data_IF_482971761572
#
_entry.id   IF_482971761572
#
_cell.length_a   1.000
_cell.length_b   1.000
_cell.length_c   1.000
_cell.angle_alpha   90.00
_cell.angle_beta   90.00
_cell.angle_gamma   90.00
#
_symmetry.space_group_name_H-M   'P 1'
#
loop_
_entity.id
_entity.type
_entity.pdbx_description
1 polymer ?
#
# COMPACT_ATOMS: atom_id res chain seq x y z
N UNK A 1 12.05 23.09 68.63
CA UNK A 1 13.08 21.82 68.64
C UNK A 1 13.59 20.98 67.29
N UNK A 2 14.67 21.25 67.28
CA UNK A 2 15.26 19.90 66.82
C UNK A 2 14.76 18.61 66.07
N UNK A 3 15.93 18.39 65.22
CA UNK A 3 17.30 18.50 64.96
C UNK A 3 17.76 17.73 63.19
N UNK A 4 18.60 18.45 62.78
CA UNK A 4 18.93 18.31 61.24
C UNK A 4 20.21 17.37 61.29
N UNK A 5 20.52 16.47 60.42
CA UNK A 5 21.76 15.58 60.49
C UNK A 5 21.66 15.58 58.78
N UNK A 6 22.29 16.21 57.59
CA UNK A 6 23.74 15.89 57.52
C UNK A 6 23.80 15.25 56.11
N UNK A 7 24.26 15.70 54.91
CA UNK A 7 25.73 15.88 54.30
C UNK A 7 26.59 14.54 54.30
N UNK A 8 26.87 14.04 53.33
CA UNK A 8 27.04 13.73 51.84
C UNK A 8 27.76 12.77 51.40
N UNK A 9 27.66 11.77 50.66
CA UNK A 9 28.69 11.38 49.49
C UNK A 9 28.68 11.52 48.26
N UNK A 10 29.61 12.95 48.03
CA UNK A 10 30.38 12.35 46.21
C UNK A 10 29.16 12.33 45.31
N UNK A 11 29.59 13.20 44.49
CA UNK A 11 29.02 13.50 42.45
C UNK A 11 30.07 12.95 42.45
N UNK A 12 30.16 11.80 41.33
CA UNK A 12 30.95 11.19 40.36
C UNK A 12 29.96 10.92 39.21
N UNK A 13 30.73 11.75 38.04
CA UNK A 13 30.52 11.73 36.67
C UNK A 13 30.37 9.94 36.14
N UNK A 14 29.51 9.72 35.37
CA UNK A 14 29.57 9.45 34.26
C UNK A 14 28.39 9.45 33.50
N UNK A 15 28.87 10.21 32.31
CA UNK A 15 28.11 10.33 31.11
C UNK A 15 27.90 9.53 30.46
N UNK A 16 26.54 8.98 30.36
CA UNK A 16 26.39 7.75 29.39
C UNK A 16 25.02 8.70 29.19
N UNK A 17 25.09 9.29 27.71
CA UNK A 17 24.81 9.81 26.58
C UNK A 17 24.32 8.07 25.81
N UNK A 18 23.32 7.69 26.03
CA UNK A 18 22.81 6.34 25.63
C UNK A 18 22.61 7.01 24.44
N UNK A 19 23.11 6.73 23.40
CA UNK A 19 21.86 7.03 21.95
C UNK A 19 20.65 6.35 21.76
N UNK A 20 19.51 6.97 21.69
CA UNK A 20 18.40 7.19 22.02
C UNK A 20 17.94 7.82 20.33
N UNK A 21 18.61 7.20 19.10
CA UNK A 21 18.26 7.23 17.76
C UNK A 21 18.71 5.62 16.81
N UNK A 22 18.56 4.81 17.72
CA UNK A 22 19.37 3.75 16.58
C UNK A 22 17.77 2.59 16.29
N UNK A 23 16.60 2.79 16.61
CA UNK A 23 15.15 2.59 16.09
C UNK A 23 13.78 3.40 15.99
N UNK A 24 14.16 4.00 15.16
CA UNK A 24 13.02 4.83 14.43
C UNK A 24 12.03 3.45 13.90
N UNK A 25 10.93 2.18 14.90
CA UNK A 25 10.06 2.21 13.95
C UNK A 25 9.19 2.60 13.55
N UNK A 26 9.38 3.13 12.64
CA UNK A 26 8.52 3.77 11.59
C UNK A 26 7.13 3.39 11.39
N UNK A 27 6.60 3.64 12.62
CA UNK A 27 5.18 3.85 12.33
C UNK A 27 4.28 4.17 10.98
N UNK A 28 3.31 3.34 10.42
CA UNK A 28 2.99 3.71 8.82
C UNK A 28 2.37 4.90 8.89
N UNK A 29 2.40 6.07 8.08
CA UNK A 29 1.78 7.49 8.08
C UNK A 29 1.07 6.96 8.19
N UNK A 30 -0.28 7.75 9.33
CA UNK A 30 -1.44 7.83 9.79
C UNK A 30 -2.21 8.03 7.90
N UNK A 31 -3.68 7.53 7.58
CA UNK A 31 -3.94 7.94 6.48
C UNK A 31 -4.54 9.06 5.89
N UNK A 32 -4.41 10.44 6.84
CA UNK A 32 -4.59 11.25 6.49
C UNK A 32 -3.38 12.40 5.86
N UNK A 33 -1.78 11.58 6.57
CA UNK A 33 -1.15 12.11 6.16
C UNK A 33 -0.54 11.47 4.57
N UNK A 34 -1.10 10.29 4.90
CA UNK A 34 -0.87 9.26 3.64
C UNK A 34 -1.88 10.16 1.84
N UNK A 35 -2.88 10.74 2.77
CA UNK A 35 -3.66 11.31 1.61
C UNK A 35 -3.06 12.88 1.49
N UNK A 36 -2.82 13.44 2.13
CA UNK A 36 -1.84 14.98 1.98
C UNK A 36 -1.12 14.44 1.41
N UNK A 37 0.05 13.86 1.30
CA UNK A 37 1.30 13.48 0.44
C UNK A 37 0.82 13.76 -1.19
N UNK A 38 -0.26 12.52 -1.14
CA UNK A 38 -0.80 12.15 -2.68
C UNK A 38 -1.59 13.54 -3.19
N UNK A 39 -2.71 14.21 -2.72
CA UNK A 39 -2.62 15.68 -3.20
C UNK A 39 -1.22 16.67 -3.69
N UNK A 40 -0.50 16.66 -2.48
CA UNK A 40 0.82 17.47 -2.19
C UNK A 40 1.57 16.87 -3.44
N UNK A 41 1.60 15.60 -3.99
CA UNK A 41 2.47 14.90 -5.21
C UNK A 41 1.86 15.61 -6.48
N UNK A 42 0.56 15.56 -6.36
CA UNK A 42 -0.07 15.93 -7.87
C UNK A 42 -0.39 17.43 -7.82
N UNK A 43 -0.12 18.26 -7.22
CA UNK A 43 -0.16 19.53 -6.91
C UNK A 43 0.93 20.02 -7.41
N UNK A 44 1.88 19.39 -7.28
CA UNK A 44 3.51 19.55 -7.89
C UNK A 44 3.25 19.17 -9.01
N UNK A 45 2.90 18.06 -9.29
CA UNK A 45 3.22 17.24 -10.71
C UNK A 45 2.12 18.24 -11.61
N UNK A 46 1.03 18.70 -11.14
CA UNK A 46 0.00 19.23 -11.97
C UNK A 46 -0.70 20.15 -12.23
N UNK A 47 0.02 20.97 -11.02
CA UNK A 47 -0.55 22.50 -10.62
C UNK A 47 -1.87 22.38 -10.28
N UNK A 48 -2.65 21.95 -9.22
CA UNK A 48 -3.69 21.62 -9.36
C UNK A 48 -3.83 23.58 -8.44
N UNK A 49 -5.16 23.35 -8.92
CA UNK A 49 -5.85 24.76 -7.93
C UNK A 49 -6.43 24.57 -6.50
N UNK A 50 -6.15 25.37 -5.57
CA UNK A 50 -6.81 24.61 -4.17
C UNK A 50 -8.53 24.38 -4.21
N UNK A 51 -9.21 24.79 -5.53
CA UNK A 51 -10.60 23.77 -5.54
C UNK A 51 -10.22 22.57 -6.01
N UNK A 52 -9.59 21.96 -7.02
CA UNK A 52 -9.06 20.99 -7.51
C UNK A 52 -8.20 19.97 -5.67
N UNK A 53 -7.48 20.91 -5.49
CA UNK A 53 -6.81 19.81 -4.31
C UNK A 53 -8.16 20.05 -3.28
N UNK A 54 -9.12 20.47 -2.94
CA UNK A 54 -10.01 19.99 -2.04
C UNK A 54 -10.69 18.83 -2.97
N UNK A 55 -11.55 19.15 -3.89
CA UNK A 55 -12.25 17.82 -4.53
C UNK A 55 -11.48 16.67 -4.23
N UNK A 56 -10.02 16.74 -4.25
CA UNK A 56 -8.92 15.05 -4.51
C UNK A 56 -8.90 14.74 -3.58
N UNK A 57 -8.64 15.98 -2.01
CA UNK A 57 -8.31 14.93 -0.60
C UNK A 57 -9.91 14.26 -0.71
N UNK A 58 -11.24 14.72 -0.97
CA UNK A 58 -12.39 14.58 -0.47
C UNK A 58 -12.49 12.69 -1.43
N UNK A 59 -12.43 12.95 -2.71
CA UNK A 59 -12.13 11.74 -3.46
C UNK A 59 -11.01 10.60 -3.12
N UNK A 60 -10.02 11.31 -2.41
CA UNK A 60 -9.10 9.80 -2.07
C UNK A 60 -9.40 9.58 0.05
N UNK A 61 -9.67 10.34 0.74
CA UNK A 61 -10.64 9.68 1.82
C UNK A 61 -12.12 8.84 1.73
N UNK A 62 -12.53 8.97 0.62
CA UNK A 62 -13.93 8.35 0.11
C UNK A 62 -13.29 6.86 0.46
N UNK A 63 -12.36 6.72 -1.01
CA UNK A 63 -11.53 5.80 -1.71
C UNK A 63 -11.07 5.06 -0.71
N UNK A 64 -10.08 5.69 0.73
CA UNK A 64 -9.14 4.81 1.60
C UNK A 64 -10.12 4.38 2.13
N UNK A 65 -11.57 4.72 2.93
CA UNK A 65 -12.56 4.06 3.18
C UNK A 65 -12.91 3.08 2.60
N UNK A 66 -13.38 3.29 0.90
CA UNK A 66 -13.75 2.21 0.36
C UNK A 66 -13.18 1.16 0.47
N UNK A 67 -11.70 1.11 -0.07
CA UNK A 67 -10.68 0.19 0.25
C UNK A 67 -10.16 -0.96 1.33
N UNK A 68 -10.39 0.19 2.63
CA UNK A 68 -10.73 -0.62 3.66
C UNK A 68 -11.15 -1.94 3.97
N UNK A 69 -12.54 -1.47 3.38
CA UNK A 69 -13.69 -2.02 3.26
C UNK A 69 -13.85 -3.33 2.56
N UNK A 70 -13.05 -3.17 0.99
CA UNK A 70 -12.92 -4.28 0.43
C UNK A 70 -11.80 -5.61 0.75
N UNK A 71 -10.61 -4.65 1.17
CA UNK A 71 -9.73 -5.67 1.92
C UNK A 71 -10.47 -6.20 3.26
N UNK A 72 -11.12 -5.74 3.78
CA UNK A 72 -11.76 -6.27 5.30
C UNK A 72 -12.86 -7.87 4.46
N UNK A 73 -13.85 -7.20 3.62
CA UNK A 73 -14.30 -8.40 2.98
C UNK A 73 -13.88 -9.47 1.97
N UNK A 74 -12.48 -9.22 1.41
CA UNK A 74 -11.97 -10.20 0.67
C UNK A 74 -10.74 -11.19 1.89
N UNK A 75 -10.69 -10.48 2.75
CA UNK A 75 -10.11 -11.23 3.94
C UNK A 75 -10.98 -12.39 4.17
N UNK A 76 -12.47 -11.96 4.42
CA UNK A 76 -13.43 -13.17 4.99
C UNK A 76 -13.26 -13.80 3.82
N UNK A 77 -13.40 -13.70 2.83
CA UNK A 77 -13.74 -14.84 2.01
C UNK A 77 -12.88 -15.19 2.09
N UNK A 78 -11.14 -15.21 1.72
CA UNK A 78 -10.17 -16.01 1.92
C UNK A 78 -10.19 -16.94 2.78
N UNK A 79 -10.92 -16.52 3.88
CA UNK A 79 -10.86 -17.46 5.56
C UNK A 79 -12.23 -18.37 5.14
N UNK A 80 -13.28 -17.57 4.31
CA UNK A 80 -13.97 -18.74 4.25
C UNK A 80 -13.48 -19.69 3.21
N UNK A 81 -13.40 -19.47 2.34
CA UNK A 81 -12.35 -20.42 1.21
C UNK A 81 -11.55 -21.03 2.13
N UNK A 82 -10.54 -20.82 3.04
CA UNK A 82 -10.17 -21.59 3.52
C UNK A 82 -10.78 -23.16 4.76
N UNK A 83 -11.20 -22.55 5.10
CA UNK A 83 -12.70 -23.33 5.85
C UNK A 83 -13.40 -24.08 5.20
N UNK A 84 -14.07 -23.81 3.84
CA UNK A 84 -14.29 -24.30 3.02
C UNK A 84 -13.64 -25.79 2.45
N UNK A 85 -12.25 -25.34 2.25
CA UNK A 85 -11.28 -25.99 1.99
C UNK A 85 -10.57 -27.39 2.38
N UNK A 86 -11.09 -26.96 3.96
CA UNK A 86 -10.76 -28.04 4.89
C UNK A 86 -11.36 -28.84 5.61
N UNK A 87 -12.89 -28.39 5.22
CA UNK A 87 -13.84 -29.29 5.38
C UNK A 87 -14.17 -29.89 4.37
N UNK A 88 -13.69 -30.04 2.94
CA UNK A 88 -13.88 -30.93 1.62
C UNK A 88 -15.38 -30.34 1.13
N UNK A 89 -15.64 -29.27 1.44
CA UNK A 89 -16.91 -28.43 1.01
C UNK A 89 -16.72 -27.63 -0.30
N UNK A 90 -17.39 -29.15 -1.12
CA UNK A 90 -17.53 -27.97 -2.82
C UNK A 90 -18.66 -26.72 -2.57
N UNK A 91 -19.28 -26.83 -2.37
CA UNK A 91 -20.36 -25.69 -2.23
C UNK A 91 -19.89 -24.23 -1.58
N UNK A 92 -19.53 -24.20 -0.50
CA UNK A 92 -18.76 -23.48 0.13
C UNK A 92 -17.44 -22.82 -0.28
N UNK A 93 -16.35 -23.97 -1.56
CA UNK A 93 -15.70 -23.09 -1.96
C UNK A 93 -16.10 -22.58 -3.31
N UNK A 94 -17.05 -23.26 -3.88
CA UNK A 94 -17.77 -22.38 -4.97
C UNK A 94 -18.24 -21.02 -4.97
N UNK A 95 -18.83 -20.98 -3.39
CA UNK A 95 -19.41 -19.44 -3.28
C UNK A 95 -18.45 -18.52 -2.63
N UNK A 96 -17.38 -18.97 -2.50
CA UNK A 96 -16.47 -18.18 -1.58
C UNK A 96 -15.22 -18.02 -3.08
N UNK A 97 -15.32 -18.61 -3.57
CA UNK A 97 -14.35 -18.08 -4.92
C UNK A 97 -15.30 -17.29 -6.18
N UNK A 98 -16.74 -17.22 -6.12
CA UNK A 98 -18.10 -16.30 -6.25
C UNK A 98 -17.58 -15.23 -5.80
N UNK A 99 -17.73 -15.15 -4.65
CA UNK A 99 -17.51 -13.78 -4.05
C UNK A 99 -16.52 -12.90 -3.92
N UNK A 100 -15.15 -13.73 -3.57
CA UNK A 100 -13.47 -12.80 -4.02
C UNK A 100 -13.62 -12.61 -5.84
N UNK A 101 -14.33 -13.55 -6.84
CA UNK A 101 -14.24 -12.52 -8.14
C UNK A 101 -15.40 -11.59 -8.47
N UNK A 102 -16.36 -11.36 -7.75
CA UNK A 102 -17.02 -10.46 -7.62
C UNK A 102 -16.51 -8.92 -6.87
N UNK A 103 -15.45 -9.68 -5.82
CA UNK A 103 -15.06 -7.93 -5.16
C UNK A 103 -13.77 -7.69 -5.65
N UNK A 104 -13.20 -8.33 -6.51
CA UNK A 104 -12.29 -8.27 -7.26
C UNK A 104 -12.68 -7.37 -8.53
N UNK A 105 -13.64 -7.33 -9.12
CA UNK A 105 -14.73 -6.90 -10.02
C UNK A 105 -14.91 -5.37 -9.60
N UNK A 106 -14.98 -5.37 -8.49
CA UNK A 106 -15.78 -4.46 -7.68
C UNK A 106 -14.73 -3.28 -7.57
N UNK A 107 -13.47 -3.82 -7.36
CA UNK A 107 -12.50 -2.92 -6.23
C UNK A 107 -11.63 -2.50 -8.47
N UNK A 108 -11.78 -3.02 -8.70
CA UNK A 108 -11.52 -2.49 -10.22
C UNK A 108 -12.59 -1.24 -10.48
N UNK A 109 -13.82 -1.61 -10.65
CA UNK A 109 -14.18 -0.59 -11.33
C UNK A 109 -14.26 0.60 -10.44
N UNK A 110 -14.33 0.07 -8.93
CA UNK A 110 -14.02 1.49 -8.26
C UNK A 110 -12.88 2.29 -8.55
N UNK A 111 -12.03 1.29 -8.28
CA UNK A 111 -10.53 2.22 -8.80
C UNK A 111 -10.79 2.90 -10.39
N UNK A 112 -11.41 2.24 -11.39
CA UNK A 112 -11.38 3.01 -12.71
C UNK A 112 -12.52 3.97 -12.79
N UNK A 113 -13.25 4.28 -11.71
CA UNK A 113 -14.28 5.07 -11.48
C UNK A 113 -13.87 6.24 -10.91
N UNK A 114 -13.01 5.89 -10.05
CA UNK A 114 -12.34 6.88 -8.94
C UNK A 114 -11.30 7.90 -10.45
N UNK A 115 -10.56 7.24 -10.57
CA UNK A 115 -9.69 7.66 -11.16
C UNK A 115 -10.30 8.69 -12.78
N UNK A 116 -11.73 7.80 -13.08
CA UNK A 116 -12.34 8.92 -14.28
C UNK A 116 -12.47 10.09 -13.84
N UNK A 117 -12.93 10.51 -12.42
CA UNK A 117 -13.63 11.32 -11.89
C UNK A 117 -12.45 12.25 -11.01
N UNK A 118 -11.66 11.62 -10.89
CA UNK A 118 -10.14 12.56 -10.75
C UNK A 118 -10.13 13.44 -12.34
N UNK A 119 -9.47 12.70 -13.62
CA UNK A 119 -9.28 13.10 -14.82
C UNK A 119 -10.41 14.48 -15.56
N UNK A 120 -11.48 14.41 -14.78
CA UNK A 120 -12.98 14.80 -14.88
C UNK A 120 -12.56 16.19 -14.19
N UNK A 121 -11.85 16.40 -12.69
CA UNK A 121 -11.41 17.69 -12.60
C UNK A 121 -10.23 18.28 -13.02
N UNK A 122 -9.35 17.66 -13.63
CA UNK A 122 -8.52 18.50 -14.11
C UNK A 122 -8.66 19.70 -15.58
N UNK A 123 -8.26 20.57 -15.51
CA UNK A 123 -8.05 20.87 -16.92
C UNK A 123 -7.18 20.34 -18.13
N UNK A 124 -7.67 20.91 -19.38
CA UNK A 124 -7.23 20.05 -20.95
C UNK A 124 -5.59 20.06 -20.23
N UNK A 125 -4.47 21.07 -20.15
CA UNK A 125 -3.71 21.15 -20.20
C UNK A 125 -3.27 20.31 -18.76
N UNK A 126 -3.52 19.81 -17.68
CA UNK A 126 -3.26 19.44 -17.25
C UNK A 126 -3.32 17.86 -17.08
N UNK A 127 -4.27 17.49 -17.82
CA UNK A 127 -4.60 16.13 -18.15
C UNK A 127 -3.72 15.47 -19.38
N UNK A 128 -3.22 16.35 -20.43
CA UNK A 128 -2.43 16.25 -21.36
C UNK A 128 -0.71 15.97 -20.61
N UNK A 129 -0.57 16.52 -19.15
CA UNK A 129 0.66 16.64 -18.59
C UNK A 129 0.52 15.23 -17.59
N UNK A 130 -0.72 15.37 -17.15
CA UNK A 130 -0.92 13.10 -16.60
C UNK A 130 -0.83 12.16 -17.69
N UNK A 131 -0.75 12.57 -18.76
CA UNK A 131 -0.92 11.31 -19.91
C UNK A 131 0.43 11.12 -20.41
N UNK A 132 1.17 12.29 -20.09
CA UNK A 132 2.71 12.43 -20.66
C UNK A 132 3.67 11.59 -19.15
N UNK A 133 3.11 11.98 -18.24
CA UNK A 133 3.76 10.87 -16.85
C UNK A 133 3.27 9.66 -16.97
N UNK A 134 2.09 9.53 -17.19
CA UNK A 134 1.53 7.79 -17.24
C UNK A 134 2.74 7.53 -18.92
N UNK A 135 2.73 7.89 -19.64
CA UNK A 135 3.09 6.92 -21.16
C UNK A 135 4.75 6.68 -19.89
N UNK A 136 5.79 8.15 -19.72
CA UNK A 136 6.98 7.60 -19.28
C UNK A 136 6.82 6.61 -17.85
N UNK A 137 6.03 6.74 -16.91
CA UNK A 137 6.34 5.71 -16.26
C UNK A 137 5.50 4.23 -16.87
N UNK A 138 4.39 4.06 -18.19
CA UNK A 138 3.89 2.60 -18.25
C UNK A 138 5.15 2.18 -19.05
N UNK A 139 6.01 2.48 -19.54
CA UNK A 139 7.40 1.52 -20.33
C UNK A 139 8.35 0.59 -18.95
N UNK A 140 7.38 0.93 -17.79
CA UNK A 140 8.33 0.19 -16.56
C UNK A 140 7.91 -0.66 -15.58
N UNK A 141 6.84 -0.77 -16.05
CA UNK A 141 5.61 -1.75 -14.90
C UNK A 141 5.78 -3.05 -15.80
N UNK A 142 7.09 -3.90 -15.96
CA UNK A 142 6.95 -4.64 -16.85
C UNK A 142 6.34 -6.28 -15.63
N UNK A 143 5.83 -7.21 -16.30
CA UNK A 143 4.91 -8.43 -15.88
C UNK A 143 5.95 -9.26 -14.73
N UNK A 144 6.19 -8.46 -13.96
CA UNK A 144 6.42 -9.35 -12.65
C UNK A 144 5.17 -10.31 -12.21
N UNK A 145 5.01 -10.75 -12.90
CA UNK A 145 4.05 -11.70 -12.51
C UNK A 145 4.70 -12.80 -11.22
N UNK A 146 4.08 -12.55 -10.42
CA UNK A 146 4.66 -13.13 -8.85
C UNK A 146 4.33 -14.51 -9.24
N UNK A 147 4.15 -15.16 -10.22
CA UNK A 147 3.43 -16.46 -10.45
C UNK A 147 4.62 -17.29 -11.20
N UNK A 148 5.18 -18.13 -9.90
CA UNK A 148 6.30 -18.79 -10.41
C UNK A 148 7.38 -19.04 -9.41
N UNK A 149 7.40 -19.25 -7.64
CA UNK A 149 8.27 -19.86 -7.55
C UNK A 149 8.72 -20.95 -8.05
N UNK A 150 9.32 -21.28 -8.88
CA UNK A 150 9.50 -22.97 -9.90
C UNK A 150 10.70 -22.86 -10.37
N UNK A 151 11.61 -23.11 -9.21
CA UNK A 151 12.73 -24.28 -10.17
C UNK A 151 13.92 -23.58 -10.47
N UNK A 152 15.19 -23.89 -10.08
CA UNK A 152 16.28 -23.09 -10.87
C UNK A 152 16.15 -24.04 -12.21
N UNK A 153 16.64 -23.85 -13.00
CA UNK A 153 16.93 -23.98 -14.16
C UNK A 153 18.16 -24.59 -14.30
N UNK A 154 18.07 -26.18 -14.29
CA UNK A 154 19.37 -26.80 -14.20
C UNK A 154 20.35 -26.42 -15.77
N UNK A 155 21.36 -26.35 -15.33
CA UNK A 155 22.38 -25.88 -16.69
C UNK A 155 22.78 -26.96 -18.15
N UNK A 156 21.71 -26.74 -19.24
CA UNK A 156 22.02 -27.35 -20.35
C UNK A 156 23.74 -27.95 -20.46
N UNK A 157 23.65 -29.23 -20.21
CA UNK A 157 24.54 -30.27 -21.05
C UNK A 157 24.63 -29.89 -22.27
N UNK A 158 25.91 -29.53 -23.31
CA UNK A 158 26.19 -30.00 -24.32
C UNK A 158 25.95 -31.74 -24.54
N UNK A 159 25.10 -31.95 -25.92
CA UNK A 159 24.94 -33.11 -26.38
C UNK A 159 25.96 -33.34 -27.08
N UNK A 160 26.58 -34.31 -27.10
CA UNK A 160 27.59 -34.71 -27.37
C UNK A 160 26.51 -36.46 -27.96
N UNK A 161 26.74 -36.48 -29.55
CA UNK A 161 26.55 -37.82 -30.00
C UNK A 161 27.72 -38.25 -29.96
N UNK A 162 28.02 -39.42 -29.58
CA UNK A 162 29.10 -40.78 -30.37
C UNK A 162 28.99 -41.87 -29.82
N UNK A 163 28.61 -43.28 -30.53
CA UNK A 163 28.62 -44.42 -30.60
C UNK A 163 27.74 -45.14 -29.93
#
# INVERSE_FOLDING_TARGET
MKTKYLLSIVVVLALATSVVYAQHHRTPPDPATRIQHHVDFMTKELGLTTEQQQQVTAMLTSEAANAKNFHDQMRAAHDSLKAAVQKNDAAGIDQAATTIGNLTAQMTSSHAKSHAAFIQTLTPDQQTKLNSMMEKHGHGMGMHGHFGRGGPMGPGGPMSHED
#
